data_IF_437492288222
#
_entry.id   IF_437492288222
#
_cell.length_a   1.000
_cell.length_b   1.000
_cell.length_c   1.000
_cell.angle_alpha   90.00
_cell.angle_beta   90.00
_cell.angle_gamma   90.00
#
_symmetry.space_group_name_H-M   'P 1'
#
loop_
_entity.id
_entity.type
_entity.pdbx_description
1 polymer ?
#
# COMPACT_ATOMS: atom_id res chain seq x y z
N UNK A 1 24.74 -6.26 6.20
CA UNK A 1 23.36 -6.52 5.60
C UNK A 1 23.16 -4.73 5.88
N UNK A 2 22.55 -4.20 4.66
CA UNK A 2 22.03 -2.71 4.65
C UNK A 2 21.11 -2.22 5.29
N UNK A 3 20.72 -1.01 5.53
CA UNK A 3 19.88 -0.04 5.99
C UNK A 3 18.18 -0.51 4.88
N UNK A 4 19.02 -0.55 3.45
CA UNK A 4 18.05 -0.08 2.29
C UNK A 4 17.74 -1.78 2.19
N UNK A 5 18.13 -2.90 2.63
CA UNK A 5 18.19 -4.32 2.07
C UNK A 5 17.27 -4.68 3.24
N UNK A 6 16.94 -4.28 4.81
CA UNK A 6 16.01 -4.01 5.70
C UNK A 6 14.95 -3.65 5.95
N UNK A 7 15.12 -2.39 5.21
CA UNK A 7 13.86 -1.53 4.51
C UNK A 7 13.10 -2.49 3.36
N UNK A 8 13.77 -2.61 2.20
CA UNK A 8 13.10 -3.19 1.58
C UNK A 8 12.29 -4.70 1.65
N UNK A 9 12.81 -5.49 2.82
CA UNK A 9 12.00 -6.78 3.58
C UNK A 9 11.00 -6.29 4.45
N UNK A 10 11.13 -5.05 5.03
CA UNK A 10 9.46 -4.78 5.77
C UNK A 10 8.50 -4.24 4.40
N UNK A 11 9.42 -3.71 4.00
CA UNK A 11 8.00 -3.32 2.53
C UNK A 11 7.47 -4.52 1.90
N UNK A 12 8.06 -5.59 1.51
CA UNK A 12 8.02 -7.20 1.05
C UNK A 12 7.38 -7.87 1.71
N UNK A 13 7.21 -7.82 3.56
CA UNK A 13 6.33 -7.98 4.39
C UNK A 13 5.05 -8.18 4.91
N UNK A 14 5.29 -6.44 4.48
CA UNK A 14 3.88 -5.55 4.92
C UNK A 14 2.93 -5.98 3.32
N UNK A 15 4.02 -5.69 2.39
CA UNK A 15 3.31 -5.85 0.93
C UNK A 15 2.51 -7.37 1.15
N UNK A 16 2.76 -8.84 1.41
CA UNK A 16 2.46 -10.22 1.77
C UNK A 16 1.73 -10.02 2.93
N UNK A 17 1.29 -9.15 4.03
CA UNK A 17 0.09 -9.46 4.86
C UNK A 17 -0.87 -9.14 4.73
N UNK A 18 -0.90 -7.58 3.59
CA UNK A 18 -1.80 -6.45 2.79
C UNK A 18 -2.33 -7.79 2.14
N UNK A 19 -1.86 -8.18 1.29
CA UNK A 19 -2.36 -9.42 0.35
C UNK A 19 -3.12 -10.82 0.81
N UNK A 20 -2.53 -11.36 1.83
CA UNK A 20 -3.50 -11.79 2.52
C UNK A 20 -5.14 -11.78 3.19
N UNK A 21 -4.73 -10.70 3.89
CA UNK A 21 -6.18 -10.24 3.94
C UNK A 21 -7.15 -9.98 2.74
N UNK A 22 -6.46 -9.10 1.55
CA UNK A 22 -7.43 -8.50 0.46
C UNK A 22 -7.61 -10.14 -0.13
N UNK A 23 -7.03 -11.19 -0.36
CA UNK A 23 -7.43 -12.27 -0.75
C UNK A 23 -8.46 -12.85 0.11
N UNK A 24 -8.82 -13.10 1.48
CA UNK A 24 -9.78 -13.16 2.28
C UNK A 24 -11.27 -11.90 1.92
N UNK A 25 -10.79 -11.06 1.67
CA UNK A 25 -12.16 -9.93 0.98
C UNK A 25 -12.76 -10.61 -0.33
N UNK A 26 -11.56 -10.83 -1.16
CA UNK A 26 -11.85 -11.54 -2.20
C UNK A 26 -12.63 -12.58 -2.28
N UNK A 27 -12.49 -13.70 -1.35
CA UNK A 27 -13.28 -15.21 -1.31
C UNK A 27 -14.86 -14.65 -0.43
N UNK A 28 -14.97 -13.39 -0.39
CA UNK A 28 -16.34 -12.94 0.08
C UNK A 28 -15.91 -12.94 1.72
N UNK A 29 -14.66 -12.73 2.48
CA UNK A 29 -14.82 -11.85 3.47
C UNK A 29 -15.29 -10.46 4.24
N UNK A 30 -15.60 -10.65 5.20
CA UNK A 30 -16.24 -9.56 5.54
C UNK A 30 -15.80 -8.64 6.68
N UNK A 31 -16.59 -7.85 7.62
CA UNK A 31 -16.13 -6.88 7.83
C UNK A 31 -14.47 -7.04 8.86
N UNK A 32 -14.66 -8.03 9.28
CA UNK A 32 -13.51 -8.53 9.94
C UNK A 32 -12.22 -8.26 9.63
N UNK A 33 -11.99 -8.79 7.77
CA UNK A 33 -11.15 -8.27 7.24
C UNK A 33 -10.87 -6.77 6.50
N UNK A 34 -11.93 -6.27 6.69
CA UNK A 34 -12.39 -4.47 6.29
C UNK A 34 -11.40 -4.23 7.09
N UNK A 35 -11.31 -4.37 8.73
CA UNK A 35 -11.32 -3.59 9.88
C UNK A 35 -9.42 -3.67 9.97
N UNK A 36 -9.02 -5.44 9.80
CA UNK A 36 -7.96 -5.68 9.58
C UNK A 36 -6.84 -4.97 8.57
N UNK A 37 -7.60 -5.11 7.38
CA UNK A 37 -7.29 -3.95 6.14
C UNK A 37 -6.83 -2.84 6.41
N UNK A 38 -7.85 -2.01 6.89
CA UNK A 38 -7.64 -0.14 7.43
C UNK A 38 -6.41 -0.11 8.52
N UNK A 39 -6.45 -1.18 9.31
CA UNK A 39 -5.04 -1.41 10.57
C UNK A 39 -4.04 -1.31 9.64
N UNK A 40 -3.57 -2.37 8.30
CA UNK A 40 -2.40 -2.28 7.75
C UNK A 40 -2.15 -1.82 7.02
N UNK A 41 -3.15 -0.96 6.19
CA UNK A 41 -3.04 0.27 5.59
C UNK A 41 -2.24 1.92 6.17
N UNK A 42 -2.72 2.05 7.46
CA UNK A 42 -2.13 3.00 8.09
C UNK A 42 -1.16 2.34 8.53
N UNK A 43 -0.60 1.77 9.31
CA UNK A 43 1.05 0.88 9.48
C UNK A 43 1.80 1.75 8.27
N UNK A 44 1.26 0.88 7.26
CA UNK A 44 1.84 0.94 5.65
C UNK A 44 2.48 2.18 5.07
N UNK A 45 1.56 3.84 5.37
CA UNK A 45 1.52 4.34 5.26
C UNK A 45 2.77 5.48 5.78
N UNK A 46 2.78 5.00 6.99
CA UNK A 46 3.55 5.32 7.89
C UNK A 46 5.21 4.39 8.05
N UNK A 47 5.44 3.79 6.93
CA UNK A 47 6.83 2.74 7.09
C UNK A 47 7.53 4.13 5.77
N UNK A 48 7.27 4.71 5.06
CA UNK A 48 8.34 5.49 4.16
C UNK A 48 8.50 6.69 4.84
N UNK A 49 8.81 7.98 4.53
CA UNK A 49 8.63 9.08 4.63
C UNK A 49 7.33 9.84 4.19
N UNK A 50 6.77 10.47 4.58
CA UNK A 50 5.54 11.74 4.14
C UNK A 50 5.71 11.18 2.65
N UNK A 51 4.28 10.34 2.25
CA UNK A 51 4.26 10.06 1.23
C UNK A 51 2.67 10.70 0.44
N UNK A 52 2.36 11.48 -0.45
CA UNK A 52 0.87 12.08 -0.20
C UNK A 52 0.51 10.80 -1.29
N UNK A 53 0.79 10.28 -2.06
CA UNK A 53 0.55 9.44 -3.14
C UNK A 53 0.32 7.95 -2.72
N UNK A 54 1.08 7.52 -1.61
CA UNK A 54 1.03 6.66 -0.91
C UNK A 54 -0.08 6.70 0.16
N UNK A 55 -0.61 7.48 0.69
CA UNK A 55 -1.94 7.63 1.15
C UNK A 55 -2.94 7.71 0.24
N UNK A 56 -2.91 8.65 -0.76
CA UNK A 56 -4.03 8.42 -1.77
C UNK A 56 -4.49 7.08 -1.89
N UNK A 57 -3.13 6.09 -2.34
CA UNK A 57 -3.63 4.72 -2.96
C UNK A 57 -4.20 3.94 -1.53
N UNK A 58 -3.77 4.49 -0.20
CA UNK A 58 -4.68 3.32 0.86
C UNK A 58 -6.08 4.04 0.52
N UNK A 59 -6.29 4.55 0.81
CA UNK A 59 -7.72 5.32 1.37
C UNK A 59 -8.29 4.80 -0.28
N UNK A 60 -7.63 4.80 -1.34
CA UNK A 60 -8.62 4.21 -2.66
C UNK A 60 -8.63 2.49 -2.67
N UNK A 61 -8.05 2.02 -2.37
CA UNK A 61 -7.40 0.59 -1.52
C UNK A 61 -8.87 0.08 -0.45
N UNK A 62 -8.76 0.95 0.46
CA UNK A 62 -9.78 0.64 1.38
C UNK A 62 -10.94 1.31 1.25
N UNK A 63 -11.59 1.45 -0.10
CA UNK A 63 -13.02 2.15 -0.44
C UNK A 63 -13.17 1.36 -1.22
N UNK A 64 -12.57 0.75 -2.31
CA UNK A 64 -12.85 -0.61 -2.74
C UNK A 64 -12.75 -1.48 -2.31
N UNK A 65 -12.24 -2.09 -1.73
CA UNK A 65 -12.21 -3.32 -0.27
C UNK A 65 -13.70 -2.67 -0.06
N UNK A 66 -14.24 -1.52 0.92
CA UNK A 66 -15.45 -1.77 1.73
C UNK A 66 -16.61 -1.81 0.32
N UNK A 67 -16.29 -1.22 -0.53
CA UNK A 67 -17.33 -1.50 -2.17
C UNK A 67 -18.03 -3.07 -1.95
N UNK A 68 -16.74 -3.70 -1.89
CA UNK A 68 -16.86 -5.22 -1.78
C UNK A 68 -17.26 -5.94 -0.73
N UNK A 69 -17.08 -5.43 0.29
CA UNK A 69 -17.74 -6.49 1.63
C UNK A 69 -19.33 -5.81 1.57
N UNK A 70 -19.50 -4.29 1.79
CA UNK A 70 -20.78 -4.35 1.93
C UNK A 70 -21.67 -4.29 0.37
N UNK A 71 -21.50 -5.81 -0.52
CA UNK A 71 -22.19 -5.86 -1.21
C UNK A 71 -23.69 -6.04 -1.40
N UNK A 72 -24.17 -5.39 -1.07
CA UNK A 72 -25.96 -5.67 -0.72
C UNK A 72 -26.91 -4.36 -1.15
N UNK A 73 -26.73 -3.74 -2.41
CA UNK A 73 -27.77 -2.89 -2.45
C UNK A 73 -28.01 -2.60 -3.98
N UNK A 74 -29.58 -2.23 -4.23
CA UNK A 74 -29.91 -2.40 -5.45
C UNK A 74 -29.16 -0.41 -6.38
N UNK A 75 -29.04 -0.89 -7.21
CA UNK A 75 -28.07 0.24 -7.45
C UNK A 75 -26.79 0.19 -7.99
N UNK A 76 -26.21 -0.91 -6.85
CA UNK A 76 -24.41 -1.40 -6.55
C UNK A 76 -23.84 -1.94 -8.11
N UNK A 77 -22.61 -1.45 -8.29
CA UNK A 77 -21.71 -2.36 -9.45
C UNK A 77 -22.28 -3.75 -9.33
N UNK A 78 -21.95 -4.35 -10.25
CA UNK A 78 -21.87 -5.51 -10.21
C UNK A 78 -20.75 -5.82 -10.00
N UNK A 79 -20.77 -7.23 -8.87
CA UNK A 79 -19.23 -7.90 -8.23
C UNK A 79 -18.71 -7.73 -8.84
N UNK A 80 -18.51 -8.32 -10.37
CA UNK A 80 -17.50 -8.32 -11.22
C UNK A 80 -16.44 -7.27 -11.11
N UNK A 81 -17.38 -5.80 -11.39
CA UNK A 81 -16.79 -4.63 -11.85
C UNK A 81 -15.81 -4.38 -10.13
N UNK A 82 -16.11 -4.22 -8.71
CA UNK A 82 -15.79 -3.99 -7.48
C UNK A 82 -14.60 -4.64 -7.34
N UNK A 83 -14.30 -5.86 -7.73
CA UNK A 83 -13.31 -7.15 -7.70
C UNK A 83 -12.02 -6.60 -8.59
N UNK A 84 -12.62 -6.28 -9.37
CA UNK A 84 -11.96 -5.73 -10.65
C UNK A 84 -11.32 -4.03 -10.44
N UNK A 85 -11.87 -3.07 -9.94
CA UNK A 85 -11.63 -2.03 -9.27
C UNK A 85 -10.62 -2.19 -7.96
N UNK A 86 -11.01 -3.41 -7.08
CA UNK A 86 -10.32 -3.83 -5.96
C UNK A 86 -9.02 -4.14 -6.49
N UNK A 87 -8.41 -4.89 -7.23
CA UNK A 87 -7.59 -5.34 -8.15
C UNK A 87 -6.96 -3.99 -8.47
N UNK A 88 -7.20 -3.50 -9.24
CA UNK A 88 -6.22 -2.29 -9.82
C UNK A 88 -5.90 -1.18 -8.85
N UNK A 89 -6.63 -1.43 -7.51
CA UNK A 89 -6.32 0.05 -6.50
C UNK A 89 -4.99 -1.29 -5.78
N UNK A 90 -5.17 -2.30 -5.60
CA UNK A 90 -4.05 -3.31 -4.83
C UNK A 90 -3.11 -2.59 -5.86
N UNK A 91 -2.70 -3.09 -7.03
CA UNK A 91 -1.66 -3.34 -7.95
C UNK A 91 -0.89 -1.28 -7.36
N UNK A 92 -1.95 -0.53 -8.00
CA UNK A 92 -1.40 0.97 -8.00
C UNK A 92 -0.98 1.54 -6.44
N UNK A 93 -1.28 0.51 -5.32
CA UNK A 93 -0.85 0.42 -3.93
C UNK A 93 0.36 0.22 -3.64
N UNK A 94 0.52 -1.09 -4.05
CA UNK A 94 1.77 -1.96 -4.00
C UNK A 94 3.05 -1.48 -4.68
N UNK A 95 2.51 -1.12 -6.11
CA UNK A 95 3.59 -0.15 -6.94
C UNK A 95 3.95 1.11 -6.26
N UNK A 96 3.18 1.93 -5.76
CA UNK A 96 4.03 3.05 -4.69
C UNK A 96 4.78 2.43 -3.36
N UNK A 97 4.21 1.54 -2.85
CA UNK A 97 4.72 1.40 -1.44
C UNK A 97 6.30 0.46 -1.85
N UNK A 98 6.36 0.05 -3.35
CA UNK A 98 7.82 -0.44 -3.57
C UNK A 98 8.17 0.21 -4.39
N UNK A 99 7.98 1.24 -4.72
CA UNK A 99 8.41 2.34 -5.48
C UNK A 99 9.50 3.62 -4.29
N UNK A 100 8.80 3.88 -3.41
CA UNK A 100 9.24 4.23 -2.00
C UNK A 100 10.74 4.23 -1.61
N UNK A 101 11.27 3.02 -2.07
CA UNK A 101 12.60 2.13 -1.24
C UNK A 101 13.59 2.67 -2.03
N UNK A 102 12.87 3.06 -3.68
CA UNK A 102 13.57 4.00 -4.64
C UNK A 102 14.13 5.06 -4.06
N UNK A 103 12.72 5.86 -4.50
CA UNK A 103 12.93 7.39 -3.83
C UNK A 103 13.85 7.47 -2.43
N UNK A 104 13.95 6.67 -1.41
CA UNK A 104 14.83 7.18 -0.70
C UNK A 104 15.76 6.99 -0.63
N UNK A 105 16.31 5.70 -1.56
CA UNK A 105 17.76 5.96 -1.87
C UNK A 105 18.30 7.03 -2.70
N UNK A 106 17.29 7.27 -3.58
CA UNK A 106 18.07 8.63 -4.56
C UNK A 106 18.60 10.17 -3.60
N UNK A 107 17.26 10.18 -3.06
CA UNK A 107 17.25 10.89 -1.57
C UNK A 107 18.31 11.25 -0.52
N UNK A 108 18.88 9.71 -0.59
CA UNK A 108 20.13 9.42 0.44
C UNK A 108 21.35 9.82 -0.35
N UNK A 109 21.55 9.25 -1.63
CA UNK A 109 22.62 9.36 -2.09
C UNK A 109 22.64 10.80 -2.89
N UNK A 110 21.79 11.77 -2.86
CA UNK A 110 22.03 13.08 -3.45
C UNK A 110 22.31 14.05 -1.98
N UNK A 111 21.82 13.55 -0.81
CA UNK A 111 22.38 13.78 0.58
C UNK A 111 23.66 13.79 0.71
N UNK A 112 24.11 12.74 0.38
CA UNK A 112 25.81 12.20 0.66
C UNK A 112 27.15 12.67 -0.35
N UNK A 113 25.94 13.01 -1.84
CA UNK A 113 26.84 14.05 -2.60
C UNK A 113 26.96 15.36 -2.21
N UNK A 114 26.13 15.97 -1.64
CA UNK A 114 25.97 17.54 -1.05
C UNK A 114 26.92 17.79 -0.13
N UNK A 115 26.34 16.72 1.23
CA UNK A 115 27.59 16.85 2.05
C UNK A 115 29.21 16.68 1.49
N UNK A 116 29.57 16.13 0.87
CA UNK A 116 30.94 15.85 0.33
C UNK A 116 31.19 17.34 -0.01
N UNK A 117 30.52 18.07 -1.01
CA UNK A 117 30.92 19.13 -2.13
C UNK A 117 31.22 19.88 -0.99
N UNK A 118 30.20 20.09 0.26
CA UNK A 118 30.18 21.39 1.86
C UNK A 118 31.32 21.23 2.05
N UNK A 119 32.34 20.02 2.13
CA UNK A 119 33.25 19.53 2.60
C UNK A 119 34.89 19.55 2.34
N UNK A 120 34.28 20.33 1.22
CA UNK A 120 35.81 20.39 0.04
C UNK A 120 36.01 22.00 -0.06
#
# INVERSE_FOLDING_TARGET
>A
MTIDTTFRQMIDEQLQTIGRVLSGIERGGGVVHLRNLGLLLIEATGLPERNPGLVAAADDLYAAAEAVVRNSHKGAQPIVRKLRLFREAHERFSSRMSGAVTQNRQERLHSLEAATLQAA
#
